data_IF_146225412091
#
_entry.id   IF_146225412091
#
_cell.length_a   1.000
_cell.length_b   1.000
_cell.length_c   1.000
_cell.angle_alpha   90.00
_cell.angle_beta   90.00
_cell.angle_gamma   90.00
#
_symmetry.space_group_name_H-M   'P 1'
#
loop_
_entity.id
_entity.type
_entity.pdbx_description
1 polymer ?
#
# COMPACT_ATOMS: atom_id res chain seq x y z
N UNK A 1 -7.46 -69.05 4.33
CA UNK A 1 -8.01 -67.72 4.90
C UNK A 1 -6.57 -66.01 4.97
N UNK A 2 -5.87 -66.39 5.15
CA UNK A 2 -4.50 -65.44 4.95
C UNK A 2 -4.71 -64.91 3.95
N UNK A 3 -5.65 -64.77 3.00
CA UNK A 3 -5.09 -64.10 1.47
C UNK A 3 -6.08 -63.03 2.00
N UNK A 4 -6.87 -62.91 2.34
CA UNK A 4 -7.89 -62.31 2.76
C UNK A 4 -8.17 -61.15 3.90
N UNK A 5 -7.08 -61.61 5.00
CA UNK A 5 -6.75 -60.42 6.25
C UNK A 5 -5.39 -59.74 5.57
N UNK A 6 -4.68 -60.38 4.61
CA UNK A 6 -3.64 -59.42 4.04
C UNK A 6 -4.42 -58.37 3.33
N UNK A 7 -5.55 -58.42 2.32
CA UNK A 7 -6.02 -57.67 1.65
C UNK A 7 -6.45 -56.04 2.36
N UNK A 8 -7.52 -56.68 3.32
CA UNK A 8 -8.08 -55.77 4.42
C UNK A 8 -7.16 -55.11 5.40
N UNK A 9 -5.35 -55.69 5.67
CA UNK A 9 -5.05 -54.92 6.21
C UNK A 9 -3.95 -53.82 5.38
N UNK A 10 -3.70 -54.23 4.07
CA UNK A 10 -3.15 -53.01 3.31
C UNK A 10 -4.36 -51.93 2.71
N UNK A 11 -5.64 -52.14 2.64
CA UNK A 11 -6.59 -51.01 2.44
C UNK A 11 -6.61 -50.63 3.68
N UNK A 12 -6.79 -50.79 5.14
CA UNK A 12 -6.84 -49.66 6.47
C UNK A 12 -5.81 -49.05 6.26
N UNK A 13 -4.56 -49.35 6.32
CA UNK A 13 -3.29 -48.82 6.30
C UNK A 13 -3.35 -47.77 4.76
N UNK A 14 -3.71 -47.82 3.79
CA UNK A 14 -3.68 -46.88 2.82
C UNK A 14 -5.18 -45.77 3.49
N UNK A 15 -6.23 -46.22 3.97
CA UNK A 15 -6.91 -45.21 4.04
C UNK A 15 -6.75 -44.77 5.66
N UNK A 16 -5.60 -44.93 6.33
CA UNK A 16 -5.20 -44.17 7.57
C UNK A 16 -4.43 -43.58 7.08
N UNK A 17 -3.28 -43.33 6.05
CA UNK A 17 -2.54 -42.57 5.37
C UNK A 17 -3.01 -41.32 4.27
N UNK A 18 -4.04 -41.78 3.98
CA UNK A 18 -5.11 -40.52 3.22
C UNK A 18 -5.60 -40.07 4.04
N UNK A 19 -5.86 -40.16 5.55
CA UNK A 19 -6.42 -39.19 6.44
C UNK A 19 -5.28 -38.33 7.28
N UNK A 20 -4.40 -38.30 7.15
CA UNK A 20 -3.16 -37.70 7.70
C UNK A 20 -2.60 -36.58 7.02
N UNK A 21 -3.14 -36.12 5.55
CA UNK A 21 -2.48 -35.43 4.57
C UNK A 21 -3.50 -34.41 4.13
N UNK A 22 -4.22 -33.22 5.65
CA UNK A 22 -4.32 -32.22 5.02
C UNK A 22 -3.48 -31.51 4.53
N UNK A 23 -2.62 -31.13 3.52
CA UNK A 23 -1.60 -30.18 3.30
C UNK A 23 -1.73 -29.19 4.02
N UNK A 24 -0.70 -28.68 5.05
CA UNK A 24 -0.60 -27.57 5.68
C UNK A 24 -0.40 -26.43 4.64
N UNK A 25 -2.02 -25.92 4.33
CA UNK A 25 -1.44 -24.47 3.22
C UNK A 25 -0.34 -23.63 3.58
N UNK A 26 0.18 -23.18 2.39
CA UNK A 26 0.78 -22.15 3.14
C UNK A 26 0.26 -20.89 3.79
N UNK A 27 1.00 -20.11 4.18
CA UNK A 27 0.30 -18.69 4.70
C UNK A 27 -0.40 -18.03 3.97
N UNK A 28 0.24 -17.88 2.79
CA UNK A 28 -0.41 -17.24 1.64
C UNK A 28 -1.86 -17.63 1.25
N UNK A 29 -1.63 -19.13 0.92
CA UNK A 29 -2.96 -19.55 0.56
C UNK A 29 -4.39 -19.31 1.57
N UNK A 30 -3.87 -19.01 2.66
CA UNK A 30 -4.95 -19.25 3.77
C UNK A 30 -5.56 -17.84 4.04
N UNK A 31 -4.36 -16.82 3.56
CA UNK A 31 -4.71 -15.53 3.42
C UNK A 31 -5.81 -14.83 2.16
N UNK A 32 -5.49 -15.54 1.01
CA UNK A 32 -6.39 -15.52 0.31
C UNK A 32 -7.74 -16.01 0.31
N UNK A 33 -7.97 -17.32 1.00
CA UNK A 33 -9.20 -17.59 1.50
C UNK A 33 -10.08 -16.62 2.56
N UNK A 34 -8.78 -16.18 3.47
CA UNK A 34 -9.66 -15.07 4.15
C UNK A 34 -10.40 -14.03 3.81
N UNK A 35 -9.45 -13.30 2.45
CA UNK A 35 -9.77 -12.22 1.94
C UNK A 35 -10.84 -12.38 1.11
N UNK A 36 -11.45 -13.59 0.32
CA UNK A 36 -12.04 -13.97 -0.43
C UNK A 36 -13.67 -13.99 0.36
N UNK A 37 -13.87 -13.39 1.51
CA UNK A 37 -15.07 -13.25 2.44
C UNK A 37 -14.90 -11.76 2.78
N UNK A 38 -13.72 -10.73 2.56
CA UNK A 38 -13.92 -9.69 3.14
C UNK A 38 -15.13 -8.49 1.90
N UNK A 39 -15.54 -7.21 2.99
CA UNK A 39 -16.37 -6.71 2.02
C UNK A 39 -15.34 -5.23 2.76
N UNK A 40 -15.93 -4.13 1.27
CA UNK A 40 -15.05 -2.84 1.92
C UNK A 40 -16.41 -2.27 2.55
N UNK A 41 -16.61 -1.49 3.56
CA UNK A 41 -18.11 -0.84 4.17
C UNK A 41 -17.59 1.04 4.47
N UNK A 42 -18.29 1.65 3.59
CA UNK A 42 -18.04 3.16 3.52
C UNK A 42 -19.15 3.83 4.15
N UNK A 43 -18.92 4.11 5.39
CA UNK A 43 -20.04 4.42 6.65
C UNK A 43 -19.61 6.01 6.14
N UNK A 44 -21.55 6.79 6.01
CA UNK A 44 -21.61 8.32 6.00
C UNK A 44 -21.16 8.87 7.61
N UNK A 45 -20.03 10.36 7.08
CA UNK A 45 -19.67 10.88 8.39
C UNK A 45 -21.26 11.73 8.33
N UNK A 46 -21.67 11.57 9.42
CA UNK A 46 -23.14 12.82 9.92
C UNK A 46 -22.88 14.09 9.35
N UNK A 47 -23.87 15.06 8.79
CA UNK A 47 -23.62 16.38 8.53
C UNK A 47 -23.49 17.03 9.89
N UNK A 48 -22.44 17.98 9.92
CA UNK A 48 -22.26 18.68 11.17
C UNK A 48 -23.20 19.79 11.66
N UNK A 49 -24.44 19.04 12.49
CA UNK A 49 -25.33 20.04 13.09
C UNK A 49 -24.55 20.68 13.96
N UNK A 50 -24.38 21.82 13.77
CA UNK A 50 -23.46 23.17 14.98
C UNK A 50 -22.71 22.69 15.70
N UNK A 51 -21.50 22.51 15.30
CA UNK A 51 -20.29 23.73 16.01
C UNK A 51 -19.14 23.99 15.37
N UNK A 52 -18.38 25.21 15.81
CA UNK A 52 -17.23 25.73 15.12
C UNK A 52 -16.35 25.17 14.80
N UNK A 53 -15.86 23.77 13.94
CA UNK A 53 -14.84 22.81 14.28
C UNK A 53 -14.08 23.20 12.96
N UNK A 54 -14.62 24.35 12.03
CA UNK A 54 -13.08 24.92 10.65
C UNK A 54 -12.18 26.07 11.61
N UNK A 55 -11.51 25.35 12.98
CA UNK A 55 -10.44 26.05 13.31
C UNK A 55 -9.33 25.55 13.70
N UNK A 56 -8.04 25.38 12.86
CA UNK A 56 -7.03 24.67 13.22
C UNK A 56 -6.67 24.77 14.84
N UNK A 57 -7.07 23.74 15.41
CA UNK A 57 -7.28 23.48 16.54
C UNK A 57 -7.46 22.31 17.28
N UNK A 58 -6.55 20.83 17.21
CA UNK A 58 -6.12 19.95 18.54
C UNK A 58 -7.29 19.02 18.94
N UNK A 59 -7.27 17.85 18.28
CA UNK A 59 -7.02 16.40 18.83
C UNK A 59 -8.00 16.10 19.91
N UNK A 60 -8.78 16.87 20.50
CA UNK A 60 -9.61 16.20 21.26
C UNK A 60 -10.51 16.19 21.20
N UNK A 61 -11.32 17.00 20.43
CA UNK A 61 -12.75 16.86 19.37
C UNK A 61 -12.43 15.71 18.18
N UNK A 62 -11.29 15.93 17.83
CA UNK A 62 -11.29 14.31 16.97
C UNK A 62 -11.31 13.01 17.61
N UNK A 63 -10.54 12.87 18.55
CA UNK A 63 -10.81 11.86 19.60
C UNK A 63 -11.93 11.21 19.97
N UNK A 64 -12.93 11.95 20.49
CA UNK A 64 -14.35 12.07 20.82
C UNK A 64 -15.00 11.52 19.10
N UNK A 65 -14.97 11.98 17.90
CA UNK A 65 -15.28 11.93 17.04
C UNK A 65 -15.01 10.68 16.37
N UNK A 66 -13.72 9.74 16.27
CA UNK A 66 -13.39 8.82 16.14
C UNK A 66 -14.10 7.91 16.52
N UNK A 67 -13.99 7.99 18.30
CA UNK A 67 -14.52 7.13 19.20
C UNK A 67 -15.95 6.66 18.76
N UNK A 68 -16.79 8.08 18.75
CA UNK A 68 -18.47 7.85 18.28
C UNK A 68 -18.71 7.70 16.85
N UNK A 69 -17.87 7.53 15.90
CA UNK A 69 -18.05 6.81 14.41
C UNK A 69 -17.46 5.20 14.72
N UNK A 70 -16.25 4.93 15.44
CA UNK A 70 -16.22 3.36 16.00
C UNK A 70 -17.24 2.91 16.31
N UNK A 71 -18.07 3.14 17.06
CA UNK A 71 -18.77 2.66 17.94
C UNK A 71 -20.73 2.45 16.67
N UNK A 72 -20.47 3.29 16.21
CA UNK A 72 -22.06 3.39 14.87
C UNK A 72 -21.28 2.15 13.64
N UNK A 73 -19.93 2.01 13.30
CA UNK A 73 -18.95 0.97 12.70
C UNK A 73 -19.52 -0.57 13.37
N UNK A 74 -18.84 -0.24 14.47
CA UNK A 74 -19.34 -1.73 15.57
C UNK A 74 -20.60 -1.66 15.86
N UNK A 75 -21.63 -1.09 15.37
CA UNK A 75 -23.21 -1.44 15.91
C UNK A 75 -23.68 -2.29 14.42
N UNK A 76 -23.21 -1.38 12.79
CA UNK A 76 -23.36 -2.14 11.84
C UNK A 76 -22.63 -3.20 12.04
N UNK A 77 -21.50 -3.51 12.48
CA UNK A 77 -21.17 -4.76 12.16
C UNK A 77 -22.04 -6.09 12.69
N UNK A 78 -22.20 -5.30 14.20
CA UNK A 78 -23.11 -6.29 15.08
C UNK A 78 -24.24 -6.84 14.54
N UNK A 79 -25.23 -5.91 13.92
CA UNK A 79 -26.42 -5.86 13.42
C UNK A 79 -26.29 -7.06 12.30
N UNK A 80 -25.43 -6.76 11.14
CA UNK A 80 -25.25 -7.56 10.10
C UNK A 80 -24.19 -8.99 9.91
N UNK A 81 -23.41 -8.96 10.98
CA UNK A 81 -22.76 -10.17 11.83
C UNK A 81 -21.90 -10.18 10.77
N UNK A 82 -20.82 -9.15 11.47
CA UNK A 82 -19.84 -8.37 10.34
C UNK A 82 -18.35 -8.53 11.48
N UNK A 83 -17.19 -8.97 11.07
CA UNK A 83 -16.45 -8.85 12.00
C UNK A 83 -14.96 -7.92 11.69
N UNK A 84 -14.48 -6.89 12.35
CA UNK A 84 -13.10 -6.14 11.71
C UNK A 84 -12.09 -6.91 11.64
N UNK A 85 -11.70 -6.34 10.12
CA UNK A 85 -10.16 -7.54 9.79
C UNK A 85 -9.20 -6.09 9.96
N UNK A 86 -9.15 -5.16 10.70
CA UNK A 86 -8.26 -3.53 11.23
C UNK A 86 -8.95 -2.36 11.72
N UNK A 87 -8.35 -1.52 11.71
CA UNK A 87 -8.47 -0.66 12.33
C UNK A 87 -8.95 0.24 10.59
N UNK A 88 -10.36 1.11 10.65
CA UNK A 88 -10.74 1.85 9.85
C UNK A 88 -9.96 3.15 9.66
N UNK A 89 -10.22 3.86 8.26
CA UNK A 89 -9.75 5.17 7.58
C UNK A 89 -10.54 5.92 7.30
N UNK A 90 -10.44 7.51 7.84
CA UNK A 90 -11.31 8.13 7.80
C UNK A 90 -11.01 9.05 6.08
N UNK A 91 -11.73 9.93 5.76
CA UNK A 91 -11.86 10.33 4.25
C UNK A 91 -12.77 11.30 4.37
N UNK A 92 -12.06 12.56 5.52
CA UNK A 92 -12.99 13.71 5.71
C UNK A 92 -13.79 14.54 4.58
N UNK A 93 -12.71 14.52 4.08
CA UNK A 93 -12.89 15.74 2.72
C UNK A 93 -14.46 14.83 1.55
N UNK A 94 -14.31 13.25 1.56
CA UNK A 94 -15.62 12.26 0.97
C UNK A 94 -16.24 12.51 1.94
N UNK A 95 -16.67 12.73 3.03
CA UNK A 95 -17.64 12.57 4.24
C UNK A 95 -18.07 11.30 4.69
N UNK A 96 -16.90 10.38 4.74
CA UNK A 96 -16.98 8.92 4.98
C UNK A 96 -15.92 8.23 5.75
N UNK A 97 -16.25 7.27 6.54
CA UNK A 97 -15.18 6.18 7.53
C UNK A 97 -15.19 5.19 6.86
N UNK A 98 -14.05 4.68 6.69
CA UNK A 98 -14.17 2.94 5.35
C UNK A 98 -13.44 2.17 6.63
N UNK A 99 -14.09 0.83 6.41
CA UNK A 99 -14.04 0.08 7.10
C UNK A 99 -13.68 -1.14 6.58
N UNK A 100 -12.80 -2.42 6.56
CA UNK A 100 -12.51 -3.44 6.04
C UNK A 100 -13.02 -4.41 7.05
N UNK A 101 -14.18 -5.28 6.70
CA UNK A 101 -14.84 -6.32 7.50
C UNK A 101 -14.93 -7.46 6.49
N UNK A 102 -15.20 -8.35 7.62
CA UNK A 102 -15.30 -9.76 7.27
C UNK A 102 -16.50 -10.30 7.64
N UNK A 103 -17.27 -11.02 6.24
CA UNK A 103 -18.39 -11.84 6.30
C UNK A 103 -18.61 -13.06 7.26
N UNK A 104 -19.01 -13.11 7.91
CA UNK A 104 -19.71 -14.05 8.75
C UNK A 104 -19.59 -15.73 8.04
N UNK A 105 -19.23 -16.68 8.96
CA UNK A 105 -19.34 -18.18 7.86
C UNK A 105 -20.67 -18.70 7.39
N UNK A 106 -21.75 -18.13 8.07
CA UNK A 106 -22.91 -18.43 8.04
C UNK A 106 -23.74 -17.78 6.65
N UNK A 107 -22.94 -16.54 5.82
CA UNK A 107 -23.63 -15.56 4.77
C UNK A 107 -22.38 -15.57 3.70
N UNK A 108 -22.94 -15.53 2.85
CA UNK A 108 -22.28 -14.97 1.60
C UNK A 108 -21.77 -13.41 0.84
N UNK A 109 -20.90 -13.04 0.26
CA UNK A 109 -20.12 -11.58 0.19
C UNK A 109 -21.48 -11.14 -0.05
N UNK A 110 -22.12 -11.41 -1.60
CA UNK A 110 -23.89 -10.92 -2.30
C UNK A 110 -24.39 -10.47 -1.07
N UNK A 111 -24.68 -11.25 -0.38
CA UNK A 111 -25.97 -10.93 0.23
C UNK A 111 -25.97 -10.18 1.86
N UNK A 112 -24.33 -10.11 1.85
CA UNK A 112 -24.29 -9.03 3.30
C UNK A 112 -23.85 -7.96 2.51
N UNK A 113 -23.66 -8.06 1.43
CA UNK A 113 -23.41 -6.37 0.55
C UNK A 113 -24.50 -6.02 0.14
N UNK A 114 -25.76 -6.37 -0.46
CA UNK A 114 -26.76 -6.40 -0.67
C UNK A 114 -27.77 -5.81 0.88
N UNK A 115 -27.61 -6.64 1.30
CA UNK A 115 -28.21 -6.12 3.22
C UNK A 115 -27.42 -4.50 3.63
N UNK A 116 -26.11 -4.86 3.50
CA UNK A 116 -25.60 -3.62 3.87
C UNK A 116 -26.28 -2.24 3.27
N UNK A 117 -26.02 -2.49 1.79
CA UNK A 117 -26.31 -1.37 0.86
C UNK A 117 -27.39 -0.71 1.00
N UNK A 118 -28.35 -1.55 2.05
CA UNK A 118 -29.45 -0.58 1.92
C UNK A 118 -29.93 -0.03 2.99
N UNK A 119 -28.57 0.21 4.20
CA UNK A 119 -29.10 0.77 5.30
C UNK A 119 -28.76 2.16 4.99
N UNK A 120 -29.30 3.23 6.11
CA UNK A 120 -29.38 4.79 5.28
C UNK A 120 -27.76 4.71 6.08
N UNK A 121 -27.05 4.06 6.75
CA UNK A 121 -25.72 4.67 7.30
C UNK A 121 -24.80 4.28 6.79
N UNK A 122 -25.14 3.47 5.41
CA UNK A 122 -23.80 3.09 4.43
C UNK A 122 -23.93 4.11 3.67
N UNK A 123 -22.89 4.44 2.91
CA UNK A 123 -22.75 5.06 1.58
C UNK A 123 -22.90 3.82 0.43
N UNK A 124 -21.24 3.39 0.73
CA UNK A 124 -21.39 1.73 -0.44
C UNK A 124 -20.79 0.83 0.63
N UNK A 125 -21.18 -0.49 -0.31
CA UNK A 125 -20.80 -1.70 0.35
C UNK A 125 -19.88 -2.08 -1.21
N UNK A 126 -18.55 -3.20 -0.66
CA UNK A 126 -18.43 -3.56 -2.12
C UNK A 126 -17.48 -4.64 -1.69
N UNK A 127 -16.99 -6.04 -2.77
CA UNK A 127 -16.61 -6.80 -2.43
C UNK A 127 -14.77 -6.38 -2.24
N UNK A 128 -14.63 -7.08 -1.48
CA UNK A 128 -12.34 -6.85 -1.39
C UNK A 128 -12.45 -7.89 -2.36
N UNK A 129 -12.29 -6.88 -3.81
CA UNK A 129 -11.25 -8.01 -4.96
C UNK A 129 -9.95 -8.25 -4.64
N UNK A 130 -9.77 -9.13 -4.65
CA UNK A 130 -8.10 -9.74 -4.93
C UNK A 130 -7.79 -9.52 -6.09
N UNK A 131 -6.80 -8.99 -6.81
CA UNK A 131 -5.98 -8.87 -8.26
C UNK A 131 -4.75 -9.42 -7.72
N UNK A 132 -4.76 -10.26 -8.92
CA UNK A 132 -3.43 -10.96 -9.01
C UNK A 132 -2.60 -10.28 -10.03
N UNK A 133 -1.67 -9.76 -10.62
CA UNK A 133 -1.08 -9.26 -11.77
C UNK A 133 -0.58 -10.55 -12.46
N UNK A 134 -1.27 -10.90 -13.63
CA UNK A 134 -1.03 -11.67 -14.78
C UNK A 134 -0.03 -11.19 -15.61
N UNK A 135 1.13 -11.04 -14.69
CA UNK A 135 2.24 -10.47 -15.97
C UNK A 135 3.47 -11.86 -15.65
N UNK A 136 3.59 -12.23 -16.65
CA UNK A 136 4.99 -12.92 -17.18
C UNK A 136 6.01 -12.19 -16.64
N UNK A 137 6.79 -12.49 -15.99
CA UNK A 137 8.29 -11.96 -15.45
C UNK A 137 8.82 -11.74 -16.73
N UNK A 138 9.18 -10.61 -16.77
CA UNK A 138 9.94 -10.03 -17.75
C UNK A 138 11.58 -10.33 -17.44
N UNK A 139 12.13 -11.21 -18.09
CA UNK A 139 13.73 -12.02 -17.65
C UNK A 139 14.43 -10.57 -17.90
N UNK A 140 14.25 -9.02 -18.03
CA UNK A 140 15.02 -7.80 -17.59
C UNK A 140 14.37 -7.01 -16.30
N UNK A 141 13.58 -7.62 -16.18
CA UNK A 141 12.65 -7.02 -14.38
C UNK A 141 12.14 -8.45 -13.62
N UNK A 142 12.81 -8.45 -12.91
CA UNK A 142 12.36 -9.85 -11.42
C UNK A 142 12.07 -9.21 -10.68
N UNK A 143 11.86 -7.89 -10.33
CA UNK A 143 11.25 -7.03 -9.02
C UNK A 143 10.14 -7.29 -8.71
N UNK A 144 9.63 -7.81 -7.83
CA UNK A 144 8.51 -8.75 -6.98
C UNK A 144 7.59 -7.30 -7.41
N UNK A 145 7.65 -5.74 -7.11
CA UNK A 145 6.72 -5.40 -7.38
C UNK A 145 6.59 -4.92 -8.31
N UNK A 146 7.15 -4.54 -9.57
CA UNK A 146 7.71 -4.38 -11.09
C UNK A 146 6.18 -4.64 -11.78
N UNK A 147 5.37 -5.66 -11.41
CA UNK A 147 3.98 -6.03 -12.20
C UNK A 147 2.72 -5.31 -11.52
N UNK A 148 2.81 -4.94 -10.56
CA UNK A 148 2.15 -3.66 -9.59
C UNK A 148 2.11 -2.45 -9.77
N UNK A 149 3.08 -1.79 -10.38
CA UNK A 149 3.61 -0.47 -11.34
C UNK A 149 2.86 -0.03 -12.61
N UNK A 150 1.20 0.15 -12.35
CA UNK A 150 0.65 1.08 -13.39
C UNK A 150 1.05 1.17 -14.67
N UNK A 151 2.30 2.17 -14.21
CA UNK A 151 2.84 2.84 -15.47
C UNK A 151 3.93 1.84 -16.52
N UNK A 152 3.90 1.14 -15.79
CA UNK A 152 5.03 0.17 -16.39
C UNK A 152 4.40 -0.63 -17.40
N UNK A 153 3.17 -1.18 -17.32
CA UNK A 153 2.01 -1.80 -18.27
C UNK A 153 1.87 -0.21 -18.58
N UNK A 154 1.12 0.81 -18.28
CA UNK A 154 0.55 1.79 -19.50
C UNK A 154 1.52 2.44 -20.45
N UNK A 155 2.68 2.16 -20.08
CA UNK A 155 3.91 2.99 -20.77
C UNK A 155 4.86 2.01 -21.60
N UNK A 156 4.44 0.46 -21.72
CA UNK A 156 5.22 -0.48 -21.60
C UNK A 156 7.12 -0.17 -21.44
N UNK A 157 7.16 -0.06 -20.53
CA UNK A 157 8.52 0.43 -19.98
C UNK A 157 9.21 -0.50 -20.64
N UNK A 158 9.09 -1.52 -19.71
CA UNK A 158 9.88 -3.49 -20.33
C UNK A 158 10.70 -2.97 -21.48
N UNK A 159 9.25 -2.86 -23.00
CA UNK A 159 10.00 -2.37 -23.99
C UNK A 159 10.81 -1.17 -24.13
N UNK A 160 10.97 -0.30 -23.47
CA UNK A 160 11.52 0.97 -23.73
C UNK A 160 12.65 0.80 -23.06
N UNK A 161 12.75 0.30 -22.34
CA UNK A 161 14.34 0.15 -21.30
C UNK A 161 15.35 -0.60 -22.26
N UNK A 162 14.82 -1.71 -22.79
CA UNK A 162 15.77 -2.32 -23.90
C UNK A 162 16.25 -1.39 -25.04
N UNK A 163 15.71 -0.14 -25.29
CA UNK A 163 16.44 0.61 -25.79
C UNK A 163 16.89 1.99 -25.01
N UNK A 164 16.30 2.94 -24.16
CA UNK A 164 17.08 3.54 -23.31
C UNK A 164 16.52 3.33 -21.52
N UNK A 165 17.49 3.49 -21.09
CA UNK A 165 17.54 3.23 -19.50
C UNK A 165 18.40 4.59 -18.92
N UNK A 166 18.15 5.53 -19.79
CA UNK A 166 18.85 6.95 -18.97
C UNK A 166 20.84 6.78 -18.15
N UNK A 167 21.29 5.73 -19.16
CA UNK A 167 22.39 5.72 -18.77
C UNK A 167 23.40 6.65 -19.23
N UNK A 168 24.34 7.21 -18.75
CA UNK A 168 24.59 8.54 -18.78
C UNK A 168 23.98 10.15 -18.92
N UNK A 169 22.59 9.59 -18.22
CA UNK A 169 22.30 11.35 -17.45
C UNK A 169 22.12 11.22 -16.14
N UNK A 170 22.19 12.45 -15.69
CA UNK A 170 22.45 12.90 -14.51
C UNK A 170 20.81 13.92 -14.22
N UNK A 171 19.89 13.65 -13.25
CA UNK A 171 18.80 14.40 -13.02
C UNK A 171 18.91 14.84 -11.58
N UNK A 172 18.15 16.16 -11.63
CA UNK A 172 18.52 16.43 -10.40
C UNK A 172 16.92 16.61 -9.82
N UNK A 173 17.03 15.56 -8.19
CA UNK A 173 15.45 15.65 -8.14
C UNK A 173 15.49 16.82 -6.45
N UNK A 174 14.71 17.89 -7.14
CA UNK A 174 14.97 18.92 -5.99
C UNK A 174 13.46 18.82 -5.52
N UNK A 175 13.32 18.32 -4.08
CA UNK A 175 12.03 17.21 -3.18
C UNK A 175 12.63 17.27 -1.53
N UNK A 176 12.16 16.80 -0.99
CA UNK A 176 11.91 16.39 0.24
C UNK A 176 13.22 15.55 0.54
N UNK A 177 13.82 15.51 1.97
CA UNK A 177 15.17 14.59 2.00
C UNK A 177 14.97 12.71 1.11
N UNK A 178 16.00 12.40 0.78
CA UNK A 178 16.29 11.01 -0.01
C UNK A 178 16.47 10.40 0.97
N UNK A 179 16.05 8.74 1.04
CA UNK A 179 17.18 7.86 1.46
C UNK A 179 18.04 7.39 0.63
N UNK A 180 19.47 8.10 1.16
CA UNK A 180 20.42 7.55 0.04
C UNK A 180 20.99 6.05 -0.39
N UNK A 181 20.41 5.31 1.32
CA UNK A 181 21.24 3.79 1.51
C UNK A 181 20.18 3.00 1.19
N UNK A 182 18.96 3.91 0.48
CA UNK A 182 17.56 2.56 0.53
C UNK A 182 18.32 1.87 -0.83
N UNK A 183 18.29 0.01 -0.05
CA UNK A 183 18.29 -0.75 -0.98
C UNK A 183 18.54 -0.85 -2.70
N UNK A 184 17.04 -0.18 -3.19
CA UNK A 184 16.80 0.18 -4.50
C UNK A 184 17.22 0.82 -5.30
N UNK A 185 17.68 1.71 -4.17
CA UNK A 185 18.76 2.90 -4.77
C UNK A 185 20.22 3.48 -4.69
N UNK A 186 20.64 1.79 -4.05
CA UNK A 186 21.92 2.29 -3.76
C UNK A 186 23.02 2.27 -4.32
N UNK A 187 23.72 3.62 -4.90
CA UNK A 187 24.73 3.94 -5.68
C UNK A 187 23.93 4.36 -7.22
N UNK A 188 22.34 4.88 -7.19
CA UNK A 188 22.15 5.90 -8.04
C UNK A 188 22.52 7.11 -8.29
N UNK A 189 22.94 7.68 -6.44
CA UNK A 189 22.74 8.96 -6.61
C UNK A 189 23.99 9.32 -7.07
N UNK A 190 24.75 11.07 -7.33
CA UNK A 190 25.77 10.98 -7.50
C UNK A 190 26.46 12.25 -6.78
N UNK A 191 25.37 12.89 -6.21
CA UNK A 191 25.66 14.34 -5.36
C UNK A 191 24.30 13.69 -3.95
N UNK A 192 24.30 14.75 -3.07
CA UNK A 192 23.41 14.89 -2.09
C UNK A 192 23.73 16.49 -1.59
N UNK A 193 22.49 17.48 -1.49
CA UNK A 193 23.03 18.35 -0.73
C UNK A 193 21.78 19.37 -0.13
N UNK A 194 21.57 19.49 0.88
CA UNK A 194 20.78 19.85 1.91
C UNK A 194 20.48 21.90 2.21
N UNK A 195 19.47 22.56 1.32
CA UNK A 195 18.81 23.59 1.58
C UNK A 195 17.73 23.95 2.32
N UNK A 196 17.17 22.97 2.75
CA UNK A 196 16.29 23.42 3.95
C UNK A 196 16.66 23.43 5.59
N UNK A 197 17.53 22.72 6.35
CA UNK A 197 18.09 23.00 7.76
C UNK A 197 19.38 22.46 7.82
N UNK A 198 20.54 22.96 8.89
CA UNK A 198 21.59 22.76 8.75
C UNK A 198 22.04 21.17 9.06
N UNK A 199 20.89 20.41 9.59
CA UNK A 199 21.05 18.98 9.71
C UNK A 199 20.20 18.02 8.63
N UNK A 200 20.89 17.05 8.34
CA UNK A 200 20.80 15.87 7.20
C UNK A 200 19.83 15.05 8.07
N UNK A 201 18.69 15.49 8.91
CA UNK A 201 17.78 15.13 10.22
C UNK A 201 16.98 13.13 9.17
N UNK A 202 16.17 12.97 9.57
CA UNK A 202 15.83 11.48 9.17
C UNK A 202 15.67 11.61 7.46
N UNK A 203 15.29 10.31 7.10
CA UNK A 203 15.22 10.25 5.24
C UNK A 203 13.66 10.34 5.35
N UNK A 204 12.93 10.97 4.15
CA UNK A 204 11.62 11.62 3.93
C UNK A 204 10.88 10.85 3.09
N UNK A 205 10.06 10.18 3.27
CA UNK A 205 9.29 9.63 2.17
C UNK A 205 8.87 9.55 0.81
N UNK A 206 8.75 11.17 0.73
CA UNK A 206 8.11 11.60 -0.70
C UNK A 206 9.58 11.69 -1.38
N UNK A 207 10.44 12.31 -1.46
CA UNK A 207 11.63 12.70 -1.67
C UNK A 207 12.39 11.19 -2.07
N UNK A 208 12.15 10.15 -1.48
CA UNK A 208 12.31 8.98 -1.81
C UNK A 208 11.42 7.79 -2.65
N UNK A 209 10.42 7.93 -2.46
CA UNK A 209 9.10 7.48 -3.65
C UNK A 209 9.48 8.42 -4.86
N UNK A 210 9.44 9.56 -5.46
CA UNK A 210 10.15 10.27 -5.95
C UNK A 210 11.60 9.92 -6.84
N UNK A 211 12.28 9.34 -5.88
CA UNK A 211 13.76 9.13 -6.53
C UNK A 211 13.47 7.48 -6.87
N UNK A 212 13.14 6.98 -6.19
CA UNK A 212 12.37 5.44 -6.91
C UNK A 212 11.84 5.08 -8.14
N UNK A 213 10.14 6.45 -8.25
CA UNK A 213 9.83 6.27 -9.66
C UNK A 213 10.83 6.54 -10.46
N UNK A 214 11.90 7.13 -10.40
CA UNK A 214 12.96 7.89 -11.39
C UNK A 214 13.76 6.62 -11.73
N UNK A 215 14.30 6.07 -10.96
CA UNK A 215 15.72 5.51 -10.90
C UNK A 215 16.07 4.30 -9.89
N UNK A 216 14.64 3.71 -9.38
CA UNK A 216 14.65 2.76 -8.76
C UNK A 216 15.55 1.29 -9.91
N UNK A 217 16.47 0.42 -9.48
CA UNK A 217 17.02 0.04 -10.01
C UNK A 217 16.32 -1.67 -11.03
N UNK A 218 16.17 -1.16 -11.93
CA UNK A 218 15.61 -2.32 -12.76
C UNK A 218 16.60 -3.83 -12.40
N UNK A 219 16.37 -4.67 -12.14
CA UNK A 219 16.75 -6.43 -12.31
C UNK A 219 17.62 -6.61 -11.35
N UNK A 220 17.67 -6.24 -10.25
CA UNK A 220 17.89 -5.97 -8.74
C UNK A 220 17.65 -7.14 -8.19
N UNK A 221 15.77 -7.86 -8.34
CA UNK A 221 15.18 -8.26 -7.18
C UNK A 221 15.02 -7.98 -5.92
N UNK A 222 14.62 -6.32 -6.07
CA UNK A 222 14.49 -5.77 -5.00
C UNK A 222 13.12 -4.64 -5.14
N UNK A 223 12.06 -4.82 -4.60
CA UNK A 223 11.07 -3.48 -4.78
C UNK A 223 10.44 -3.65 -6.08
N UNK A 224 10.64 -2.36 -6.77
CA UNK A 224 10.40 -1.69 -7.77
C UNK A 224 11.06 -1.71 -9.27
N UNK A 225 11.12 -1.11 -10.31
CA UNK A 225 11.60 -0.89 -11.47
C UNK A 225 11.55 0.83 -11.52
N UNK A 226 12.29 1.51 -11.74
CA UNK A 226 12.30 2.97 -11.81
C UNK A 226 11.86 3.08 -13.61
N UNK A 227 11.46 4.14 -14.11
CA UNK A 227 11.36 4.48 -15.33
C UNK A 227 12.82 4.64 -16.47
N UNK A 228 13.85 5.33 -15.26
CA UNK A 228 15.45 5.52 -15.78
C UNK A 228 15.94 4.79 -14.75
N UNK A 229 16.18 3.07 -15.07
CA UNK A 229 16.95 2.33 -13.79
C UNK A 229 18.42 2.84 -13.98
N UNK A 230 18.81 3.43 -14.87
CA UNK A 230 20.94 3.60 -15.26
C UNK A 230 20.87 5.23 -15.09
N UNK A 231 20.09 6.04 -14.82
CA UNK A 231 20.22 7.54 -14.75
C UNK A 231 21.04 7.30 -13.37
N UNK A 232 21.56 8.52 -13.07
CA UNK A 232 22.19 8.74 -11.87
C UNK A 232 21.61 10.39 -11.25
N UNK A 233 21.07 10.24 -10.18
CA UNK A 233 20.63 11.05 -9.82
C UNK A 233 21.35 12.31 -8.07
N UNK A 234 20.89 13.22 -8.84
CA UNK A 234 21.20 14.18 -7.65
C UNK A 234 20.01 14.56 -6.76
N UNK A 235 20.37 14.26 -5.78
CA UNK A 235 19.37 14.55 -4.61
C UNK A 235 19.24 16.34 -4.04
N UNK A 236 18.49 16.63 -4.28
CA UNK A 236 18.47 18.18 -4.06
C UNK A 236 17.37 18.50 -2.90
N UNK A 237 17.77 18.28 -1.48
CA UNK A 237 16.88 18.85 -0.37
C UNK A 237 16.41 20.48 -0.51
N UNK A 238 15.32 20.11 -0.85
CA UNK A 238 14.71 21.80 -0.71
C UNK A 238 13.12 22.00 -0.48
N UNK A 239 12.24 20.68 -0.03
CA UNK A 239 11.41 20.49 0.67
C UNK A 239 11.40 20.11 2.14
N UNK A 240 10.80 19.37 2.64
CA UNK A 240 10.31 18.73 3.97
C UNK A 240 8.82 18.54 4.28
N UNK A 241 8.70 17.15 4.80
CA UNK A 241 7.93 16.53 5.37
C UNK A 241 7.42 17.00 6.76
N UNK A 242 6.10 17.90 6.24
CA UNK A 242 5.55 18.42 7.80
C UNK A 242 6.05 17.11 9.52
N UNK A 243 5.88 15.69 9.42
CA UNK A 243 5.91 14.94 9.99
C UNK A 243 6.79 13.72 9.16
N UNK A 244 8.04 14.22 9.56
CA UNK A 244 9.03 12.76 9.13
C UNK A 244 9.12 11.44 9.83
N UNK A 245 7.93 10.88 10.85
CA UNK A 245 7.39 9.93 11.50
C UNK A 245 6.68 9.34 10.48
N UNK A 246 5.68 9.61 9.48
CA UNK A 246 4.48 9.26 8.72
C UNK A 246 4.66 9.67 7.65
N UNK A 247 4.69 8.19 6.81
CA UNK A 247 5.00 8.24 5.20
C UNK A 247 3.68 9.20 4.44
N UNK A 248 2.69 9.49 5.12
CA UNK A 248 1.65 10.27 4.23
C UNK A 248 1.63 11.46 4.49
N UNK A 249 2.59 12.43 5.63
CA UNK A 249 2.98 13.79 5.99
C UNK A 249 2.78 14.78 4.24
N UNK A 250 2.01 15.36 4.34
CA UNK A 250 2.51 16.61 3.64
C UNK A 250 3.67 17.03 3.27
N UNK A 251 4.13 17.01 2.11
CA UNK A 251 5.70 17.60 1.29
C UNK A 251 5.44 18.88 1.37
N UNK A 252 6.22 20.21 2.25
CA UNK A 252 5.70 21.44 2.16
C UNK A 252 7.46 22.31 1.65
N UNK A 253 7.65 23.37 0.57
CA UNK A 253 8.75 23.76 0.41
C UNK A 253 8.25 25.39 0.23
N UNK A 254 9.41 26.35 0.49
CA UNK A 254 9.33 27.77 1.03
C UNK A 254 10.35 28.50 -0.47
N UNK A 255 9.90 29.48 -0.73
CA UNK A 255 10.58 30.38 -1.62
C UNK A 255 12.03 30.65 -1.00
N UNK A 256 12.38 30.31 -0.19
CA UNK A 256 13.46 30.76 0.59
C UNK A 256 14.49 29.70 0.08
N UNK A 257 14.32 28.72 0.26
CA UNK A 257 15.29 27.23 -0.07
C UNK A 257 14.64 26.97 -1.16
N UNK A 258 14.07 27.33 -2.08
CA UNK A 258 14.08 27.40 -3.70
C UNK A 258 15.33 28.50 -3.97
N UNK A 259 15.43 29.43 -3.94
CA UNK A 259 15.84 30.46 -4.10
C UNK A 259 18.01 29.86 -3.61
N UNK A 260 18.03 29.35 -2.78
CA UNK A 260 19.47 28.78 -2.16
C UNK A 260 19.70 27.72 -3.45
N UNK A 261 18.94 26.93 -4.23
CA UNK A 261 18.93 25.91 -4.71
C UNK A 261 19.19 27.06 -6.18
N UNK A 262 18.94 28.11 -6.18
CA UNK A 262 19.43 28.68 -7.76
C UNK A 262 20.47 29.40 -8.02
N UNK A 263 21.66 29.54 -6.73
CA UNK A 263 22.83 29.76 -6.59
C UNK A 263 23.60 28.56 -7.03
N UNK A 264 23.25 27.55 -6.89
CA UNK A 264 23.64 25.88 -6.86
C UNK A 264 23.97 25.38 -8.64
N UNK A 265 23.33 26.55 -9.19
CA UNK A 265 23.24 26.23 -10.68
C UNK A 265 24.42 26.82 -11.45
N UNK A 266 25.79 27.25 -11.10
CA UNK A 266 27.02 27.60 -11.37
C UNK A 266 27.94 26.47 -11.76
N UNK A 267 27.33 25.36 -12.08
CA UNK A 267 28.15 23.91 -12.47
C UNK A 267 27.74 23.69 -14.03
#
# INVERSE_FOLDING_TARGET
MAALAWRRAVQTIFVLLLGLMLPNMPAASREVATNARQILVMLRIPPDHHRPSASYGGDYADAFTIAAQRRRAEDIAHRYGLAFVGDGWQMPLLGVDCYVMQVGPGDTVETAIKRISDDSNVLWSQAMHLYRAEASPSPIVNDPLADLQPVTTAWNLTALQRVATGRGVVVAVVDSRVELDHPDLAGQFVSSENFVDTDDGPAEAHGTGVAGVIAAKAGNAIGIAGVAPRAKLMALRACWQTDATKQTAPTVCDCLTGNELSDFSGL
#
